data_IF_601965347898
#
_entry.id   IF_601965347898
#
_cell.length_a   1.000
_cell.length_b   1.000
_cell.length_c   1.000
_cell.angle_alpha   90.00
_cell.angle_beta   90.00
_cell.angle_gamma   90.00
#
_symmetry.space_group_name_H-M   'P 1'
#
loop_
_entity.id
_entity.type
_entity.pdbx_description
1 polymer ?
#
# COMPACT_ATOMS: atom_id res chain seq x y z
N UNK A 1 -0.53 0.57 -30.04
CA UNK A 1 -0.39 1.92 -28.83
C UNK A 1 -1.49 2.74 -28.68
N UNK A 2 -2.11 2.38 -27.18
CA UNK A 2 -2.99 2.88 -26.75
C UNK A 2 -2.82 4.29 -26.19
N UNK A 3 -3.74 5.10 -26.76
CA UNK A 3 -3.38 6.48 -26.83
C UNK A 3 -3.53 6.91 -24.81
N UNK A 4 -2.45 6.63 -23.78
CA UNK A 4 -2.42 7.23 -22.36
C UNK A 4 -2.47 8.07 -22.48
N UNK A 5 -1.62 8.73 -23.78
CA UNK A 5 -0.92 10.23 -23.35
C UNK A 5 -2.27 11.16 -23.37
N UNK A 6 -2.86 11.49 -23.73
CA UNK A 6 -4.24 12.51 -23.46
C UNK A 6 -5.07 12.64 -22.67
N UNK A 7 -5.03 11.92 -21.68
CA UNK A 7 -5.79 12.23 -20.41
C UNK A 7 -5.48 12.99 -19.49
N UNK A 8 -5.60 14.39 -19.54
CA UNK A 8 -5.92 15.68 -19.15
C UNK A 8 -6.62 15.27 -17.82
N UNK A 9 -5.98 15.61 -16.67
CA UNK A 9 -6.23 15.69 -15.66
C UNK A 9 -7.75 16.02 -14.77
N UNK A 10 -8.84 15.93 -15.01
CA UNK A 10 -9.83 16.94 -14.90
C UNK A 10 -10.09 16.54 -13.37
N UNK A 11 -10.10 17.86 -12.78
CA UNK A 11 -10.28 18.05 -10.83
C UNK A 11 -11.88 17.30 -10.78
N UNK A 12 -11.82 16.29 -9.64
CA UNK A 12 -12.25 15.64 -9.17
C UNK A 12 -13.39 16.53 -8.31
N UNK A 13 -14.54 16.71 -8.58
CA UNK A 13 -15.52 17.95 -7.67
C UNK A 13 -15.46 17.25 -6.02
N UNK A 14 -15.41 18.14 -5.10
CA UNK A 14 -15.26 17.90 -3.58
C UNK A 14 -16.14 16.96 -2.79
N UNK A 15 -17.54 16.89 -2.87
CA UNK A 15 -18.39 16.02 -2.92
C UNK A 15 -18.42 15.00 -3.44
N UNK A 16 -17.98 14.43 -4.68
CA UNK A 16 -17.62 13.41 -5.32
C UNK A 16 -16.36 12.99 -4.70
N UNK A 17 -15.32 13.16 -4.32
CA UNK A 17 -14.17 13.06 -3.40
C UNK A 17 -14.17 12.31 -2.20
N UNK A 18 -15.13 12.90 -1.51
CA UNK A 18 -15.99 12.56 0.08
C UNK A 18 -17.11 11.84 -0.45
N UNK A 19 -17.73 11.15 -1.48
CA UNK A 19 -18.70 10.02 -1.66
C UNK A 19 -17.76 8.77 -1.75
N UNK A 20 -16.13 9.07 -2.83
CA UNK A 20 -15.93 7.85 -3.19
C UNK A 20 -15.35 7.49 -1.54
N UNK A 21 -14.43 8.68 -0.73
CA UNK A 21 -14.23 8.16 0.85
C UNK A 21 -15.45 7.28 1.42
N UNK A 22 -16.60 7.60 1.32
CA UNK A 22 -17.37 6.83 2.29
C UNK A 22 -18.12 5.85 1.37
N UNK A 23 -17.81 5.18 0.83
CA UNK A 23 -17.55 4.05 0.00
C UNK A 23 -16.50 3.36 0.43
N UNK A 24 -15.50 3.71 0.53
CA UNK A 24 -14.82 2.71 1.04
C UNK A 24 -14.88 2.10 2.68
N UNK A 25 -14.65 0.43 2.93
CA UNK A 25 -14.78 0.39 3.82
C UNK A 25 -13.96 0.75 4.92
N UNK A 26 -13.95 1.07 6.31
CA UNK A 26 -12.88 1.18 7.64
C UNK A 26 -11.39 0.65 7.48
N UNK A 27 -12.23 -0.57 7.38
CA UNK A 27 -10.79 -1.53 7.44
C UNK A 27 -10.16 -1.70 6.29
N UNK A 28 -10.83 -1.08 5.23
CA UNK A 28 -10.10 -1.21 3.72
C UNK A 28 -8.99 -0.42 4.10
N UNK A 29 -9.33 0.86 4.61
CA UNK A 29 -8.66 2.61 4.55
C UNK A 29 -7.60 2.02 5.49
N UNK A 30 -7.65 1.14 7.28
CA UNK A 30 -6.84 0.86 7.66
C UNK A 30 -5.77 0.25 7.18
N UNK A 31 -5.98 -0.75 6.42
CA UNK A 31 -5.06 -1.86 5.57
C UNK A 31 -4.09 -1.31 5.18
N UNK A 32 -4.62 -0.27 3.76
CA UNK A 32 -3.92 0.81 3.21
C UNK A 32 -2.58 1.41 3.85
N UNK A 33 -3.18 2.05 5.05
CA UNK A 33 -2.22 2.24 5.90
C UNK A 33 -1.32 1.68 6.28
N UNK A 34 -1.64 0.60 6.89
CA UNK A 34 -1.02 -0.64 7.38
C UNK A 34 -0.16 -1.10 6.66
N UNK A 35 -0.48 -1.26 5.23
CA UNK A 35 0.39 -1.94 4.28
C UNK A 35 1.82 -1.02 4.00
N UNK A 36 1.54 0.70 4.03
CA UNK A 36 2.20 1.77 3.39
C UNK A 36 3.41 2.05 4.39
N UNK A 37 3.13 2.05 5.94
CA UNK A 37 3.94 1.66 6.88
C UNK A 37 4.91 0.53 7.32
N UNK A 38 4.46 -0.69 6.79
CA UNK A 38 5.24 -1.86 6.56
C UNK A 38 5.80 -1.78 5.14
N UNK A 39 5.37 -1.54 4.29
CA UNK A 39 6.09 -1.25 3.20
C UNK A 39 7.71 -0.54 3.80
N UNK A 40 7.62 0.75 4.70
CA UNK A 40 8.60 1.40 4.55
C UNK A 40 9.46 1.09 5.70
N UNK A 41 9.09 0.08 6.74
CA UNK A 41 9.50 -0.47 7.45
C UNK A 41 10.78 -1.48 6.66
N UNK A 42 9.87 -2.25 5.74
CA UNK A 42 10.89 -3.17 4.70
C UNK A 42 11.91 -2.60 4.42
N UNK A 43 11.19 -1.42 4.29
CA UNK A 43 12.52 -0.36 3.07
C UNK A 43 13.57 -0.09 3.74
N UNK A 44 13.42 0.75 5.27
CA UNK A 44 14.44 0.29 6.33
C UNK A 44 15.66 -0.69 6.17
N UNK A 45 14.66 -1.65 6.54
CA UNK A 45 15.74 -2.89 6.72
C UNK A 45 16.50 -3.98 5.71
N UNK A 46 17.27 -2.79 4.79
CA UNK A 46 18.30 -2.79 3.65
C UNK A 46 19.79 -3.13 3.84
N UNK A 47 20.30 -4.55 3.41
CA UNK A 47 21.49 -4.60 3.34
C UNK A 47 21.94 -6.00 3.46
N UNK A 48 22.95 -6.36 2.79
CA UNK A 48 23.54 -7.71 3.17
C UNK A 48 23.70 -8.62 4.44
N UNK A 49 24.02 -7.43 5.33
CA UNK A 49 24.45 -7.65 6.88
C UNK A 49 23.71 -7.32 7.69
N UNK A 50 22.57 -7.51 7.72
CA UNK A 50 21.67 -6.87 8.98
C UNK A 50 22.04 -7.74 10.31
N UNK A 51 21.94 -6.95 11.55
CA UNK A 51 21.86 -7.70 12.84
C UNK A 51 21.06 -8.84 13.22
N UNK A 52 21.10 -9.92 13.95
CA UNK A 52 19.65 -10.16 14.11
C UNK A 52 18.77 -9.66 14.64
N UNK A 53 18.91 -8.44 15.70
CA UNK A 53 17.66 -7.73 15.34
C UNK A 53 17.04 -7.06 14.62
N UNK A 54 18.02 -6.58 13.62
CA UNK A 54 17.06 -5.86 12.36
C UNK A 54 16.93 -6.64 11.59
N UNK A 55 17.26 -8.30 11.52
CA UNK A 55 16.44 -9.20 10.69
C UNK A 55 14.99 -9.55 11.24
N UNK A 56 14.99 -9.27 12.55
CA UNK A 56 13.76 -10.16 12.99
C UNK A 56 12.73 -9.00 12.69
N UNK A 57 13.04 -7.95 12.97
CA UNK A 57 12.35 -6.69 12.85
C UNK A 57 11.88 -6.50 11.39
N UNK A 58 12.69 -7.15 10.26
CA UNK A 58 12.04 -7.04 9.17
C UNK A 58 11.16 -7.62 9.02
N UNK A 59 11.55 -9.31 9.61
CA UNK A 59 10.84 -10.22 9.19
C UNK A 59 9.20 -10.45 9.69
N UNK A 60 8.83 -9.47 11.01
CA UNK A 60 7.85 -8.62 11.68
C UNK A 60 7.26 -8.12 10.41
N UNK A 61 8.15 -6.39 9.88
CA UNK A 61 7.14 -5.74 9.24
C UNK A 61 7.27 -6.78 7.86
N UNK A 62 7.67 -7.77 7.15
CA UNK A 62 7.39 -8.63 6.03
C UNK A 62 5.77 -9.06 6.35
N UNK A 63 5.52 -9.75 7.82
CA UNK A 63 4.15 -10.31 8.16
C UNK A 63 3.42 -9.43 8.34
N UNK A 64 3.13 -8.07 8.88
CA UNK A 64 1.97 -7.26 8.56
C UNK A 64 2.15 -6.82 7.13
N UNK A 65 3.04 -6.49 6.57
CA UNK A 65 2.49 -6.55 5.01
C UNK A 65 1.83 -7.02 4.14
N UNK A 66 2.30 -8.49 4.78
CA UNK A 66 1.48 -9.29 4.23
C UNK A 66 0.16 -9.80 4.63
N UNK A 67 -0.33 -9.51 6.08
CA UNK A 67 -1.56 -9.48 6.49
C UNK A 67 -2.30 -8.20 5.96
N UNK A 68 -2.29 -7.28 6.02
CA UNK A 68 -2.54 -5.96 5.27
C UNK A 68 -3.05 -6.08 3.47
N UNK A 69 -1.94 -6.22 2.88
CA UNK A 69 -2.10 -7.01 1.62
C UNK A 69 -3.32 -7.84 1.20
N UNK A 70 -3.50 -8.74 2.14
CA UNK A 70 -4.46 -10.21 1.92
C UNK A 70 -6.17 -8.94 2.56
N UNK A 71 -5.97 -7.85 2.89
CA UNK A 71 -7.38 -7.48 3.27
C UNK A 71 -7.33 -6.34 2.52
N UNK A 72 -6.41 -5.85 1.81
CA UNK A 72 -6.16 -4.82 0.09
C UNK A 72 -6.73 -6.02 -0.87
N UNK A 73 -6.10 -7.23 -1.16
CA UNK A 73 -6.32 -7.98 -2.26
C UNK A 73 -7.72 -8.20 -2.35
N UNK A 74 -8.31 -8.64 -0.99
CA UNK A 74 -9.67 -9.34 -1.18
C UNK A 74 -10.80 -8.30 -1.55
N UNK A 75 -10.51 -6.54 -1.18
CA UNK A 75 -11.16 -5.69 -1.42
C UNK A 75 -11.19 -5.21 -3.22
N UNK A 76 -10.12 -5.06 -3.90
CA UNK A 76 -9.39 -5.20 -5.45
C UNK A 76 -7.94 -5.67 -5.06
N UNK A 77 -8.07 -6.36 -6.26
CA UNK A 77 -6.75 -7.01 -6.48
C UNK A 77 -5.73 -6.08 -6.97
N UNK A 78 -5.72 -4.52 -7.46
CA UNK A 78 -4.69 -3.89 -7.62
C UNK A 78 -4.16 -2.88 -6.14
N UNK A 79 -5.10 -3.07 -5.73
CA UNK A 79 -4.67 -2.23 -4.08
C UNK A 79 -3.45 -2.93 -3.34
N UNK A 80 -2.83 -4.14 -3.54
CA UNK A 80 -2.03 -4.49 -3.13
C UNK A 80 -0.66 -4.08 -3.05
N UNK A 81 0.45 -3.22 -2.10
CA UNK A 81 0.94 -2.84 -1.88
C UNK A 81 2.47 -3.68 -2.01
N UNK A 82 3.27 -2.76 -3.22
CA UNK A 82 4.75 -3.82 -3.22
C UNK A 82 5.57 -3.81 -2.20
N UNK A 83 6.80 -4.36 -1.96
CA UNK A 83 7.59 -4.82 -0.82
C UNK A 83 8.31 -3.53 -1.09
N UNK A 84 9.16 -3.28 -2.11
CA UNK A 84 9.80 -2.35 -2.66
C UNK A 84 9.54 -1.01 -3.49
N UNK A 85 8.13 -0.81 -3.26
CA UNK A 85 7.39 0.57 -3.21
C UNK A 85 7.57 1.27 -4.70
N UNK A 86 7.54 0.43 -5.51
CA UNK A 86 7.27 0.94 -6.96
C UNK A 86 5.81 1.05 -7.23
N UNK A 87 5.28 2.65 -7.23
CA UNK A 87 4.02 2.58 -7.77
C UNK A 87 4.06 2.13 -9.50
#
# INVERSE_FOLDING_TARGET
MTASHLLVPVPIPDRIAALIGSCTPAHVLQAEFEADCAAREVRRFRGPRLGIEDQADREQALSELAWANKVLSAHHPHLAVRRDGAW
#
